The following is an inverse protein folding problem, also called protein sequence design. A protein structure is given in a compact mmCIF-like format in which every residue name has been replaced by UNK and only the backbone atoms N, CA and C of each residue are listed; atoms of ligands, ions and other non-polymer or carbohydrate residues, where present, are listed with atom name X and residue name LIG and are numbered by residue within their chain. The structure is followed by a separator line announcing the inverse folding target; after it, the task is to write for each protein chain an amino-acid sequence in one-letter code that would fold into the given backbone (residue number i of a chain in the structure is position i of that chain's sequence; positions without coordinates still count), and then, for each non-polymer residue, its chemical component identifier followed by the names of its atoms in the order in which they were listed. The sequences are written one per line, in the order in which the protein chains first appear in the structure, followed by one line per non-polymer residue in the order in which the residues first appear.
data_IF_935288985286
#
_entry.id   IF_935288985286
#
_cell.length_a   1.000
_cell.length_b   1.000
_cell.length_c   1.000
_cell.angle_alpha   90.00
_cell.angle_beta   90.00
_cell.angle_gamma   90.00
#
_symmetry.space_group_name_H-M   'P 1'
#
loop_
_entity.id
_entity.type
_entity.pdbx_description
1 polymer ?
#
# COMPACT_ATOMS: atom_id res chain seq x y z
N UNK A 1 0.27 -4.51 -20.36
CA UNK A 1 0.33 -4.48 -18.58
C UNK A 1 0.82 -5.76 -18.33
N UNK A 2 1.18 -5.93 -17.34
CA UNK A 2 1.67 -6.69 -16.17
C UNK A 2 0.88 -7.18 -14.74
N UNK A 3 0.46 -7.88 -14.31
CA UNK A 3 -0.56 -7.83 -13.24
C UNK A 3 1.06 -9.06 -12.37
N UNK A 4 1.09 -8.52 -11.11
CA UNK A 4 2.09 -9.07 -9.98
C UNK A 4 1.81 -8.56 -8.80
N UNK A 5 2.61 -9.90 -8.32
CA UNK A 5 2.53 -9.39 -6.78
C UNK A 5 3.59 -8.31 -6.45
N UNK A 6 3.49 -7.64 -5.66
CA UNK A 6 4.50 -6.53 -5.15
C UNK A 6 5.41 -6.96 -4.33
N UNK A 7 6.84 -6.00 -4.05
CA UNK A 7 7.74 -6.73 -3.41
C UNK A 7 7.99 -5.46 -2.95
N UNK A 8 9.04 -5.26 -1.40
CA UNK A 8 9.34 -4.03 -0.80
C UNK A 8 10.31 -3.29 -1.78
N UNK A 9 10.92 -4.00 -2.71
CA UNK A 9 11.43 -2.47 -4.14
C UNK A 9 10.58 -1.99 -4.50
N UNK A 10 8.83 -2.33 -4.40
CA UNK A 10 8.06 -1.35 -4.97
C UNK A 10 7.52 0.15 -4.08
N UNK A 11 7.99 -0.20 -2.67
CA UNK A 11 7.33 0.83 -2.07
C UNK A 11 7.23 1.94 -2.28
N UNK A 12 8.53 2.80 -2.74
CA UNK A 12 8.39 4.07 -3.12
C UNK A 12 7.29 4.41 -4.64
N UNK A 13 7.58 3.59 -5.66
CA UNK A 13 6.73 3.68 -6.69
C UNK A 13 5.27 3.49 -6.04
N UNK A 14 4.65 2.91 -5.24
CA UNK A 14 3.47 1.87 -4.42
C UNK A 14 3.02 3.95 -3.93
N UNK A 15 4.20 4.23 -3.14
CA UNK A 15 3.70 5.73 -2.36
C UNK A 15 3.13 6.51 -2.79
N UNK A 16 4.02 7.04 -4.43
CA UNK A 16 3.48 7.97 -5.24
C UNK A 16 2.59 7.42 -5.58
N UNK A 17 2.48 6.63 -6.27
CA UNK A 17 1.03 6.39 -6.79
C UNK A 17 -0.43 6.22 -6.16
N UNK A 18 0.14 5.77 -4.78
CA UNK A 18 -1.06 5.70 -3.46
C UNK A 18 -1.86 7.83 -3.37
N UNK A 19 -0.76 8.23 -2.98
CA UNK A 19 -0.50 9.38 -2.45
C UNK A 19 -1.23 10.34 -3.80
N UNK A 20 -0.82 9.92 -5.10
CA UNK A 20 -1.37 10.48 -5.72
C UNK A 20 -3.02 10.69 -6.26
N UNK A 21 -3.48 8.63 -6.13
CA UNK A 21 -4.44 8.21 -6.08
C UNK A 21 -5.55 8.60 -5.03
N UNK A 22 -4.76 8.68 -4.00
CA UNK A 22 -5.93 8.92 -2.63
C UNK A 22 -6.89 10.50 -2.90
N UNK A 23 -5.63 11.83 -3.89
CA UNK A 23 -6.29 12.84 -4.40
C UNK A 23 -7.38 13.11 -4.68
N UNK A 24 -7.91 11.59 -5.56
CA UNK A 24 -9.32 11.61 -6.29
C UNK A 24 -10.41 10.34 -5.33
N UNK A 25 -10.24 10.17 -4.23
CA UNK A 25 -10.89 9.59 -3.07
C UNK A 25 -11.99 10.84 -2.75
N UNK A 26 -13.23 10.78 -2.97
CA UNK A 26 -13.96 11.46 -2.40
C UNK A 26 -14.03 11.89 -0.90
N UNK A 27 -13.36 10.52 -0.26
CA UNK A 27 -13.46 9.84 1.26
C UNK A 27 -12.16 10.58 1.74
N UNK A 28 -11.33 10.51 0.75
CA UNK A 28 -10.22 11.56 1.52
C UNK A 28 -10.03 12.36 2.37
N UNK A 29 -10.83 13.91 1.76
CA UNK A 29 -10.73 14.90 2.73
C UNK A 29 -11.08 14.86 3.77
N UNK A 30 -12.20 13.44 4.46
CA UNK A 30 -13.00 13.02 5.35
C UNK A 30 -11.34 12.81 6.55
N UNK A 31 -10.87 11.58 5.62
CA UNK A 31 -10.05 10.90 6.59
C UNK A 31 -8.47 11.80 6.69
N UNK A 32 -7.91 12.48 6.15
CA UNK A 32 -7.57 13.36 5.88
C UNK A 32 -7.03 14.79 5.93
N UNK A 33 -8.36 15.54 6.57
CA UNK A 33 -8.25 16.98 6.82
C UNK A 33 -7.18 17.93 6.15
N UNK A 34 -6.08 17.44 6.32
CA UNK A 34 -5.34 18.53 6.95
C UNK A 34 -3.97 17.95 5.63
N UNK A 35 -3.85 16.92 5.04
CA UNK A 35 -3.21 15.92 4.10
C UNK A 35 -2.59 17.11 3.29
N UNK A 36 -3.40 18.48 2.83
CA UNK A 36 -2.54 19.33 1.85
C UNK A 36 -1.90 20.55 2.37
N UNK A 37 -2.15 20.59 3.75
CA UNK A 37 -1.18 21.47 4.71
C UNK A 37 -0.03 20.94 4.86
N UNK A 38 -0.58 19.59 5.37
CA UNK A 38 0.83 18.78 5.96
C UNK A 38 1.53 18.23 4.47
N UNK A 39 1.47 18.08 4.10
CA UNK A 39 2.25 17.08 2.55
C UNK A 39 2.77 16.15 2.28
N UNK A 40 4.28 16.55 3.33
CA UNK A 40 5.68 15.72 3.24
C UNK A 40 5.14 14.77 4.30
N UNK A 41 4.63 15.47 5.92
CA UNK A 41 3.82 14.20 6.81
C UNK A 41 2.87 13.31 6.24
N UNK A 42 2.00 13.63 5.08
CA UNK A 42 1.12 13.00 4.82
C UNK A 42 1.44 11.64 4.10
N UNK A 43 2.96 12.38 3.06
CA UNK A 43 3.84 11.42 2.51
C UNK A 43 4.58 10.49 3.14
N UNK A 44 4.70 10.92 4.25
CA UNK A 44 6.00 9.92 5.50
C UNK A 44 4.97 8.99 5.59
N UNK A 45 3.99 9.40 6.60
CA UNK A 45 3.07 8.23 7.26
C UNK A 45 2.13 7.26 6.10
N UNK A 46 1.77 8.05 4.83
CA UNK A 46 1.95 6.64 3.54
C UNK A 46 2.42 5.55 3.43
N UNK A 47 4.16 6.28 3.12
CA UNK A 47 5.21 5.32 3.26
C UNK A 47 5.07 4.08 4.21
N UNK A 48 5.17 4.97 5.17
CA UNK A 48 5.47 3.55 6.53
C UNK A 48 4.15 2.70 6.65
N UNK A 49 2.61 3.34 5.94
CA UNK A 49 1.57 2.65 6.03
C UNK A 49 2.10 1.32 4.88
N UNK A 50 2.56 1.84 3.59
CA UNK A 50 2.51 0.65 2.44
C UNK A 50 3.80 0.13 2.59
N UNK A 51 5.06 0.47 3.59
CA UNK A 51 5.92 -0.46 4.02
C UNK A 51 4.79 -1.24 4.94
N UNK A 52 4.11 -1.31 5.93
CA UNK A 52 3.50 -2.25 6.80
C UNK A 52 3.27 -3.25 6.19
N UNK A 53 2.46 -2.89 4.92
CA UNK A 53 1.73 -4.28 4.07
C UNK A 53 2.69 -4.72 3.17
N UNK A 54 3.78 -4.74 2.60
CA UNK A 54 4.36 -5.09 2.03
C UNK A 54 5.10 -5.88 3.02
N UNK A 55 5.67 -5.95 4.27
CA UNK A 55 6.32 -6.58 5.26
C UNK A 55 4.91 -7.43 5.70
N UNK A 56 3.91 -7.46 6.04
CA UNK A 56 3.14 -8.10 6.63
C UNK A 56 2.38 -8.91 4.76
N UNK A 57 3.04 -8.95 3.64
CA UNK A 57 2.50 -9.62 2.47
C UNK A 57 3.50 -10.60 2.57
N UNK A 58 4.63 -10.41 2.99
CA UNK A 58 6.09 -11.59 3.01
C UNK A 58 5.94 -12.51 4.07
N UNK A 59 4.65 -12.26 4.91
CA UNK A 59 4.49 -12.75 6.49
C UNK A 59 3.19 -13.29 5.88
N UNK A 60 2.78 -13.14 4.84
CA UNK A 60 1.51 -14.19 3.77
C UNK A 60 -0.07 -13.82 4.45
N UNK A 61 0.08 -12.42 6.04
CA UNK A 61 -1.00 -11.67 6.03
C UNK A 61 -1.82 -10.82 5.34
N UNK A 62 -1.47 -10.27 4.33
CA UNK A 62 -1.35 -9.26 3.25
C UNK A 62 -1.25 -9.96 1.56
N UNK A 63 -1.91 -9.46 0.79
CA UNK A 63 -1.63 -9.87 -0.56
C UNK A 63 -1.34 -8.12 -1.31
N UNK A 64 -0.42 -7.83 -1.78
CA UNK A 64 -0.49 -6.35 -2.13
C UNK A 64 -0.07 -6.93 -4.12
N UNK A 65 -1.19 -6.38 -5.06
CA UNK A 65 -0.62 -6.38 -6.61
C UNK A 65 -0.77 -5.57 -6.62
N UNK A 66 0.37 -5.08 -8.37
CA UNK A 66 0.92 -4.42 -8.77
C UNK A 66 -0.24 -4.55 -10.10
N UNK A 67 0.14 -3.71 -11.04
CA UNK A 67 -0.53 -3.54 -12.50
C UNK A 67 0.76 -2.46 -12.75
N UNK A 68 1.77 -3.37 -14.13
CA UNK A 68 2.71 -2.75 -14.63
C UNK A 68 2.47 -2.39 -15.88
N UNK A 69 3.12 -1.12 -16.50
CA UNK A 69 2.95 -0.57 -17.38
C UNK A 69 4.54 -0.07 -18.11
N UNK A 70 4.32 -0.17 -19.68
CA UNK A 70 5.66 1.11 -20.00
C UNK A 70 5.06 2.61 -19.92
N UNK A 71 6.22 3.15 -19.79
CA UNK A 71 6.15 4.47 -19.56
C UNK A 71 5.76 4.98 -20.59
N UNK A 72 5.11 6.02 -20.83
CA UNK A 72 4.96 6.93 -21.78
C UNK A 72 6.23 7.53 -22.32
N UNK A 73 7.00 7.87 -21.65
CA UNK A 73 8.31 8.71 -21.87
C UNK A 73 9.27 7.22 -22.25
N UNK A 74 9.37 6.28 -21.98
CA UNK A 74 10.39 5.55 -22.78
C UNK A 74 9.45 3.59 -22.47
N UNK A 75 9.40 2.96 -22.95
CA UNK A 75 8.71 1.58 -23.20
C UNK A 75 9.80 0.99 -23.00
N UNK A 76 10.48 0.73 -22.63
CA UNK A 76 12.03 0.14 -21.78
C UNK A 76 11.50 0.08 -20.09
N UNK A 77 11.19 1.56 -20.17
CA UNK A 77 10.99 1.26 -18.37
C UNK A 77 9.20 0.85 -17.96
N UNK A 78 9.29 -0.06 -17.17
CA UNK A 78 7.58 -0.80 -16.53
C UNK A 78 7.79 0.34 -15.25
N UNK A 79 6.79 0.58 -15.68
CA UNK A 79 6.20 1.97 -14.26
C UNK A 79 4.46 0.75 -13.64
N UNK A 80 4.57 0.82 -12.32
CA UNK A 80 3.57 0.57 -11.43
C UNK A 80 2.26 1.73 -11.89
N UNK A 81 1.31 1.35 -12.10
CA UNK A 81 0.21 2.42 -13.09
C UNK A 81 -1.10 2.26 -12.05
N UNK A 82 -1.31 1.13 -11.39
CA UNK A 82 -2.20 0.59 -10.44
C UNK A 82 -1.80 -0.43 -9.28
N UNK A 83 -2.16 -0.63 -8.21
CA UNK A 83 -2.21 -1.31 -7.00
C UNK A 83 -3.65 -2.05 -6.50
N UNK A 84 -3.59 -3.13 -5.78
CA UNK A 84 -4.29 -3.59 -4.83
C UNK A 84 -4.00 -4.29 -3.77
N UNK A 85 -4.81 -3.61 -2.70
CA UNK A 85 -4.11 -4.39 -1.16
C UNK A 85 -5.49 -5.48 -0.58
N UNK A 86 -4.73 -6.29 -0.64
CA UNK A 86 -5.86 -7.26 0.60
C UNK A 86 -5.42 -7.95 1.43
N UNK A 87 -6.29 -8.24 2.38
CA UNK A 87 -6.17 -9.24 3.85
C UNK A 87 -6.76 -10.39 3.54
N UNK A 88 -5.23 -11.35 4.12
CA UNK A 88 -5.72 -13.01 3.57
C UNK A 88 -6.65 -13.23 4.85
N UNK A 89 -7.59 -13.95 4.45
CA UNK A 89 -8.76 -15.01 5.34
C UNK A 89 -8.07 -15.33 6.45
N UNK A 90 -8.77 -14.60 7.70
CA UNK A 90 -8.54 -15.24 9.19
C UNK A 90 -7.25 -14.44 10.11
N UNK A 91 -6.38 -13.34 8.80
CA UNK A 91 -5.37 -13.09 9.31
C UNK A 91 -5.49 -11.63 10.23
N UNK A 92 -6.73 -11.24 10.22
CA UNK A 92 -7.19 -10.60 11.79
C UNK A 92 -7.82 -10.72 12.66
N UNK A 93 -7.76 -12.09 12.82
CA UNK A 93 -8.34 -13.41 13.78
C UNK A 93 -7.04 -13.01 14.93
N UNK A 94 -7.48 -13.19 16.47
CA UNK A 94 -6.45 -13.62 17.40
C UNK A 94 -5.80 -14.52 16.96
N UNK A 95 -4.44 -14.82 16.99
CA UNK A 95 -3.49 -16.21 16.62
C UNK A 95 -4.70 -17.23 17.90
N UNK A 96 -4.81 -18.31 17.53
CA UNK A 96 -5.44 -19.09 18.53
C UNK A 96 -4.73 -19.45 19.63
N UNK A 97 -3.34 -19.50 19.43
CA UNK A 97 -2.41 -19.39 20.89
C UNK A 97 -1.94 -18.89 21.48
N UNK A 98 -2.39 -17.11 21.23
CA UNK A 98 -2.19 -15.88 21.92
C UNK A 98 -2.68 -16.42 23.55
N UNK A 99 -1.67 -16.86 24.12
CA UNK A 99 -1.80 -17.04 25.98
C UNK A 99 -2.46 -16.17 26.33
N UNK A 100 -4.23 -16.21 26.80
CA UNK A 100 -4.84 -14.79 27.58
C UNK A 100 -4.11 -14.82 28.59
N UNK A 101 -3.53 -13.47 28.62
CA UNK A 101 -2.58 -13.14 29.68
C UNK A 101 -3.65 -12.90 30.45
N UNK A 102 -4.09 -13.28 31.50
CA UNK A 102 -4.68 -13.59 33.06
C UNK A 102 -4.67 -12.32 33.41
N UNK A 103 -5.08 -11.02 34.12
CA UNK A 103 -5.54 -10.01 34.80
C UNK A 103 -5.00 -9.96 35.98
#
# INVERSE_FOLDING_TARGET
MIVRTATLADLDEITALGVVALQDDPVWPYRFPNAAEYRDDHVKYSRIRFLAYLENAENGGYTVMVVEAPSKENACVKKIIAMSVWVSPGYHLPKANALVQGE
#
